data_IF_758453270150
#
_entry.id   IF_758453270150
#
_cell.length_a   1.000
_cell.length_b   1.000
_cell.length_c   1.000
_cell.angle_alpha   90.00
_cell.angle_beta   90.00
_cell.angle_gamma   90.00
#
_symmetry.space_group_name_H-M   'P 1'
#
loop_
_entity.id
_entity.type
_entity.pdbx_description
1 polymer ?
#
# COMPACT_ATOMS: atom_id res chain seq x y z
N UNK A 1 -0.60 15.74 -0.68
CA UNK A 1 -1.01 14.28 0.00
C UNK A 1 0.73 13.58 0.47
N UNK A 2 0.15 12.56 1.63
CA UNK A 2 1.64 11.94 1.87
C UNK A 2 1.25 10.66 1.07
N UNK A 3 2.32 9.66 0.14
CA UNK A 3 2.01 8.56 -0.14
C UNK A 3 3.19 7.72 1.20
N UNK A 4 3.11 6.55 1.80
CA UNK A 4 3.44 5.84 2.48
C UNK A 4 4.03 4.72 1.46
N UNK A 5 5.46 4.84 0.76
CA UNK A 5 5.37 2.77 0.52
C UNK A 5 6.08 1.73 1.36
N UNK A 6 5.34 0.95 1.55
CA UNK A 6 5.78 -0.27 2.58
C UNK A 6 6.62 -1.04 1.73
N UNK A 7 7.97 -1.70 2.12
CA UNK A 7 8.85 -2.04 1.40
C UNK A 7 8.75 -3.76 1.75
N UNK A 8 8.91 -4.28 0.51
CA UNK A 8 8.96 -5.82 0.06
C UNK A 8 9.87 -6.64 0.96
N UNK A 9 10.39 -7.89 1.15
CA UNK A 9 11.12 -9.06 1.65
C UNK A 9 12.04 -8.60 0.31
N UNK A 10 10.96 -9.03 -0.87
CA UNK A 10 11.62 -9.41 -2.53
C UNK A 10 12.20 -7.82 -2.98
N UNK A 11 13.25 -7.93 -3.36
CA UNK A 11 14.19 -6.84 -3.57
C UNK A 11 13.80 -6.67 -4.92
N UNK A 12 13.19 -7.53 -5.83
CA UNK A 12 12.66 -7.10 -7.18
C UNK A 12 11.49 -6.67 -7.26
N UNK A 13 10.60 -7.37 -6.41
CA UNK A 13 9.13 -6.32 -6.07
C UNK A 13 9.73 -4.89 -5.45
N UNK A 14 10.39 -4.61 -5.04
CA UNK A 14 10.86 -3.55 -3.76
C UNK A 14 11.10 -2.47 -5.18
N UNK A 15 11.90 -3.25 -5.56
CA UNK A 15 12.67 -1.91 -6.90
C UNK A 15 10.81 -1.58 -7.98
N UNK A 16 10.75 -2.47 -8.29
CA UNK A 16 9.53 -2.41 -9.21
C UNK A 16 8.38 -1.12 -8.59
N UNK A 17 8.32 -1.55 -7.32
CA UNK A 17 6.88 -0.84 -6.74
C UNK A 17 7.21 0.87 -6.21
N UNK A 18 9.17 0.89 -6.42
CA UNK A 18 9.48 2.02 -6.31
C UNK A 18 9.94 2.71 -8.02
N UNK A 19 9.95 1.97 -8.82
CA UNK A 19 10.03 2.45 -10.17
C UNK A 19 8.42 3.26 -10.26
N UNK A 20 7.24 2.13 -10.41
CA UNK A 20 5.88 2.39 -10.42
C UNK A 20 5.60 3.66 -9.20
N UNK A 21 6.10 3.85 -7.99
CA UNK A 21 5.56 5.47 -7.86
C UNK A 21 6.89 6.71 -8.53
N UNK A 22 7.52 6.33 -8.61
CA UNK A 22 8.86 7.27 -9.09
C UNK A 22 7.85 7.84 -10.28
N UNK A 23 7.26 7.26 -11.61
CA UNK A 23 7.17 7.33 -12.27
C UNK A 23 5.27 8.19 -12.19
N UNK A 24 4.32 7.92 -11.30
CA UNK A 24 3.97 9.08 -10.77
C UNK A 24 4.03 10.18 -10.13
N UNK A 25 4.95 10.16 -9.14
CA UNK A 25 5.65 11.30 -8.76
C UNK A 25 5.79 12.17 -10.03
N UNK A 26 6.70 11.84 -11.38
CA UNK A 26 7.29 12.58 -12.05
C UNK A 26 5.94 12.97 -13.19
N UNK A 27 4.91 12.13 -13.32
CA UNK A 27 3.57 12.44 -13.83
C UNK A 27 2.54 13.20 -12.87
N UNK A 28 2.61 13.54 -11.73
CA UNK A 28 2.22 14.48 -11.25
C UNK A 28 2.75 15.95 -11.00
N UNK A 29 4.17 15.87 -10.93
CA UNK A 29 4.81 16.74 -11.06
C UNK A 29 4.75 17.92 -12.55
N UNK A 30 4.62 17.00 -13.70
CA UNK A 30 4.28 17.47 -15.30
C UNK A 30 2.92 18.23 -15.07
N UNK A 31 1.89 17.35 -14.70
CA UNK A 31 0.75 17.90 -14.53
C UNK A 31 0.30 18.92 -13.56
N UNK A 32 1.10 19.75 -12.76
CA UNK A 32 0.51 20.99 -11.83
C UNK A 32 -0.25 20.51 -10.82
N UNK A 33 -0.63 19.33 -10.80
CA UNK A 33 -1.94 19.06 -9.78
C UNK A 33 -1.05 19.03 -8.23
N UNK A 34 0.32 18.63 -8.37
CA UNK A 34 0.44 18.19 -6.33
C UNK A 34 -0.25 17.82 -5.56
N UNK A 35 -1.13 16.19 -6.41
CA UNK A 35 -1.56 15.43 -5.74
C UNK A 35 -0.46 15.07 -4.84
N UNK A 36 0.33 14.22 -5.06
CA UNK A 36 1.69 13.33 -3.96
C UNK A 36 2.49 14.32 -4.00
N UNK A 37 2.65 14.79 -2.58
CA UNK A 37 3.41 16.36 -2.28
C UNK A 37 5.03 15.67 -2.23
N UNK A 38 5.27 14.27 -1.43
CA UNK A 38 6.10 13.82 -0.82
C UNK A 38 5.52 11.76 -0.43
N UNK A 39 6.87 11.19 -0.92
CA UNK A 39 6.61 9.41 -0.34
C UNK A 39 7.50 9.44 0.41
N UNK A 40 7.18 8.84 1.33
CA UNK A 40 7.65 8.12 2.61
C UNK A 40 8.29 6.77 2.29
N UNK A 41 9.17 6.17 1.95
CA UNK A 41 9.86 4.93 1.87
C UNK A 41 10.42 4.15 3.46
N UNK A 42 9.10 3.48 3.74
CA UNK A 42 9.64 2.01 4.63
C UNK A 42 10.32 0.82 3.97
N UNK A 43 11.20 0.82 4.08
CA UNK A 43 12.07 -0.61 3.48
C UNK A 43 11.47 -1.42 4.24
N UNK A 44 11.88 -2.79 3.96
CA UNK A 44 11.92 -3.82 5.06
C UNK A 44 13.08 -4.31 5.61
N UNK A 45 13.55 -4.80 6.93
CA UNK A 45 14.68 -4.83 7.29
C UNK A 45 15.79 -5.38 6.90
N UNK A 46 15.44 -6.48 5.84
CA UNK A 46 16.01 -7.39 5.19
C UNK A 46 16.61 -6.79 3.65
N UNK A 47 15.74 -5.39 3.19
CA UNK A 47 15.91 -5.13 1.68
C UNK A 47 16.46 -4.02 2.00
N UNK A 48 17.51 -3.42 2.32
CA UNK A 48 18.47 -1.85 2.02
C UNK A 48 17.45 -1.72 0.64
N UNK A 49 16.98 -0.78 0.38
CA UNK A 49 16.93 0.20 -0.20
C UNK A 49 17.41 1.97 -0.77
N UNK A 50 18.19 2.37 0.67
CA UNK A 50 19.23 3.84 0.67
C UNK A 50 19.35 4.25 -0.83
N UNK A 51 20.38 3.07 -1.68
CA UNK A 51 20.71 3.71 -2.87
C UNK A 51 19.92 3.68 -3.85
N UNK A 52 19.05 3.02 -4.30
CA UNK A 52 17.43 3.23 -4.90
C UNK A 52 16.87 4.10 -4.58
N UNK A 53 16.20 4.41 -3.80
CA UNK A 53 15.63 5.76 -3.56
C UNK A 53 16.78 7.03 -3.32
N UNK A 54 18.13 7.00 -3.47
CA UNK A 54 19.02 8.32 -3.22
C UNK A 54 18.89 8.70 -4.70
N UNK A 55 19.07 7.55 -5.37
CA UNK A 55 19.13 7.68 -7.24
C UNK A 55 18.36 8.08 -7.79
N UNK A 56 16.64 7.95 -7.42
CA UNK A 56 15.45 8.22 -8.07
C UNK A 56 15.30 9.61 -7.40
N UNK A 57 15.31 10.08 -5.63
CA UNK A 57 15.80 11.15 -5.47
C UNK A 57 16.15 12.40 -6.30
N UNK A 58 17.47 12.29 -6.64
CA UNK A 58 18.17 12.90 -7.05
C UNK A 58 17.82 12.67 -9.13
N UNK A 59 17.71 11.86 -9.41
CA UNK A 59 17.60 11.84 -10.96
C UNK A 59 16.20 12.06 -11.57
N UNK A 60 15.48 12.28 -10.46
CA UNK A 60 13.49 12.61 -11.15
C UNK A 60 13.44 13.99 -10.25
N UNK A 61 14.05 14.86 -9.23
CA UNK A 61 13.94 15.61 -8.32
C UNK A 61 12.12 14.77 -7.49
N UNK A 62 12.20 13.66 -7.41
CA UNK A 62 11.14 13.13 -6.78
C UNK A 62 11.66 13.26 -5.37
N UNK A 63 10.71 13.92 -4.48
CA UNK A 63 10.60 14.04 -3.19
C UNK A 63 10.60 12.76 -1.99
N UNK A 64 11.19 11.92 -2.81
CA UNK A 64 11.20 10.46 -1.94
C UNK A 64 12.52 10.76 -0.55
N UNK A 65 11.77 10.27 0.11
CA UNK A 65 12.59 9.74 1.85
C UNK A 65 12.67 8.35 2.50
N UNK A 66 13.38 7.89 2.98
CA UNK A 66 13.51 6.61 3.65
C UNK A 66 12.94 7.46 4.95
N UNK A 67 12.27 6.44 5.95
CA UNK A 67 12.00 6.47 7.45
C UNK A 67 12.47 5.35 7.88
N UNK A 68 13.22 5.87 9.23
CA UNK A 68 13.98 4.97 10.25
C UNK A 68 12.87 4.77 11.31
N UNK A 69 11.33 5.51 11.17
CA UNK A 69 10.93 5.16 12.47
C UNK A 69 10.29 3.94 12.42
N UNK A 70 9.84 3.81 13.47
CA UNK A 70 8.43 2.23 13.59
C UNK A 70 7.63 2.73 12.47
N UNK A 71 6.72 1.35 11.80
CA UNK A 71 5.55 2.01 11.37
C UNK A 71 4.31 2.69 11.89
N UNK A 72 4.60 1.71 13.11
CA UNK A 72 3.40 2.15 14.22
C UNK A 72 3.68 3.82 14.01
N UNK A 73 4.49 4.57 13.99
CA UNK A 73 4.63 5.81 14.29
C UNK A 73 4.13 6.88 13.32
N UNK A 74 4.33 6.02 11.87
CA UNK A 74 4.12 6.90 10.77
C UNK A 74 2.82 6.70 9.95
N UNK A 75 2.15 5.50 10.53
CA UNK A 75 0.73 5.22 9.88
C UNK A 75 -0.43 6.19 9.95
N UNK A 76 -0.64 6.64 11.71
CA UNK A 76 -1.13 7.39 11.91
C UNK A 76 -1.61 9.21 11.11
N UNK A 77 -0.55 9.33 10.27
CA UNK A 77 -0.64 10.56 9.41
C UNK A 77 -0.51 10.45 8.08
N UNK A 78 -0.68 9.20 7.26
CA UNK A 78 -0.37 8.77 6.16
C UNK A 78 -1.91 8.20 6.01
N UNK A 79 -2.42 9.14 4.86
CA UNK A 79 -3.47 9.07 4.37
C UNK A 79 -3.65 7.79 3.14
N UNK A 80 -2.74 7.68 2.50
CA UNK A 80 -2.24 6.40 1.32
C UNK A 80 -1.15 5.75 1.48
N UNK A 81 -1.33 4.62 1.36
CA UNK A 81 -0.14 3.29 1.28
C UNK A 81 -0.36 2.85 0.31
N UNK A 82 0.62 2.26 -0.63
CA UNK A 82 1.28 1.54 -1.60
C UNK A 82 1.97 0.24 -1.01
N UNK A 83 1.64 -0.54 -1.36
CA UNK A 83 1.94 -2.25 -0.67
C UNK A 83 2.10 -3.46 -1.57
N UNK A 84 3.38 -3.85 -1.85
CA UNK A 84 3.02 -5.06 -2.26
C UNK A 84 3.12 -6.02 -1.02
N UNK A 85 4.21 -7.15 -1.19
CA UNK A 85 3.94 -8.59 -0.88
C UNK A 85 4.08 -8.45 1.15
N UNK A 86 3.56 -7.52 1.50
CA UNK A 86 3.55 -7.40 3.04
C UNK A 86 2.69 -7.17 3.85
N UNK A 87 3.00 -8.33 5.36
CA UNK A 87 1.75 -7.96 6.18
C UNK A 87 1.21 -6.96 6.87
N UNK A 88 2.39 -5.80 7.18
CA UNK A 88 2.58 -4.35 6.46
C UNK A 88 1.19 -4.01 6.54
N UNK A 89 0.61 -4.08 4.96
CA UNK A 89 -0.94 -4.00 4.64
C UNK A 89 -1.59 -3.95 5.98
N UNK A 90 -2.01 -5.04 6.78
CA UNK A 90 -2.41 -4.92 7.86
C UNK A 90 -2.89 -3.71 8.84
N UNK A 91 -1.35 -3.34 9.21
CA UNK A 91 -1.30 -2.34 9.79
C UNK A 91 -1.82 -1.01 9.21
N UNK A 92 -2.03 -0.79 7.68
CA UNK A 92 -2.62 0.27 7.60
C UNK A 92 -4.10 0.90 7.11
N UNK A 93 -4.43 -1.01 8.23
CA UNK A 93 -5.98 -1.46 7.62
C UNK A 93 -6.63 -0.81 8.48
N UNK A 94 -5.31 -0.85 10.28
CA UNK A 94 -5.70 -0.18 11.25
C UNK A 94 -6.34 1.10 11.23
N UNK A 95 -4.63 1.69 10.62
CA UNK A 95 -5.19 2.55 11.06
C UNK A 95 -5.63 3.82 9.43
N UNK A 96 -6.69 3.06 9.47
CA UNK A 96 -7.21 3.35 7.67
C UNK A 96 -6.90 3.79 7.08
N UNK A 97 -5.90 3.79 6.42
CA UNK A 97 -5.38 4.37 5.46
C UNK A 97 -5.98 3.50 3.88
N UNK A 98 -6.01 4.12 2.91
CA UNK A 98 -6.38 3.92 1.59
C UNK A 98 -4.72 3.05 1.20
N UNK A 99 -5.54 1.56 1.00
CA UNK A 99 -4.26 1.05 0.38
C UNK A 99 -4.40 0.77 -0.86
N UNK A 100 -3.31 0.59 -1.97
CA UNK A 100 -3.37 0.94 -3.37
C UNK A 100 -2.02 -0.66 -3.34
N UNK A 101 -2.24 -1.86 -4.11
CA UNK A 101 -1.76 -2.78 -4.72
C UNK A 101 -1.12 -2.53 -6.15
N UNK A 102 0.01 -2.78 -6.67
CA UNK A 102 0.37 -2.53 -7.72
C UNK A 102 0.07 -3.64 -8.48
N UNK A 103 -0.30 -3.71 -9.78
CA UNK A 103 -0.32 -4.94 -10.46
C UNK A 103 0.60 -5.55 -11.91
N UNK A 104 1.77 -5.92 -11.69
CA UNK A 104 2.66 -6.17 -12.64
C UNK A 104 2.47 -7.46 -13.64
N UNK A 105 2.65 -7.41 -14.56
CA UNK A 105 2.37 -8.79 -15.55
C UNK A 105 3.21 -9.65 -15.39
N UNK A 106 4.55 -9.31 -14.94
CA UNK A 106 5.65 -10.01 -14.67
C UNK A 106 6.08 -10.51 -13.86
N UNK A 107 5.40 -10.08 -12.49
CA UNK A 107 5.18 -10.74 -11.22
C UNK A 107 3.72 -10.56 -10.32
N UNK A 108 3.64 -11.64 -9.36
CA UNK A 108 2.54 -12.01 -8.77
C UNK A 108 2.91 -11.34 -6.73
N UNK A 109 1.83 -10.21 -6.90
CA UNK A 109 2.25 -9.38 -5.28
C UNK A 109 1.16 -10.20 -4.62
N UNK A 110 1.59 -11.21 -3.53
CA UNK A 110 0.67 -11.88 -2.63
C UNK A 110 0.59 -10.95 -1.48
N UNK A 111 -0.63 -10.19 -1.26
CA UNK A 111 -0.81 -9.25 -0.38
C UNK A 111 -1.65 -10.00 0.36
N UNK A 112 -1.28 -9.91 1.68
CA UNK A 112 -2.29 -10.95 2.78
C UNK A 112 -3.68 -10.20 3.05
N UNK A 113 -4.05 -9.33 2.33
CA UNK A 113 -5.22 -8.72 2.03
C UNK A 113 -6.24 -9.79 0.88
N UNK A 114 -5.50 -10.47 0.30
CA UNK A 114 -6.35 -10.92 -0.59
C UNK A 114 -7.57 -11.93 -0.38
N UNK A 115 -8.63 -11.65 -1.18
CA UNK A 115 -9.58 -12.34 -0.66
C UNK A 115 -10.77 -10.86 0.43
N UNK A 116 -9.89 -10.03 0.74
CA UNK A 116 -10.78 -9.17 1.20
C UNK A 116 -10.43 -8.03 0.25
N UNK A 117 -11.44 -7.85 -0.60
CA UNK A 117 -11.21 -6.52 -1.96
C UNK A 117 -11.45 -5.10 -1.40
N UNK A 118 -12.67 -5.22 -0.40
CA UNK A 118 -12.97 -3.85 -0.05
C UNK A 118 -12.05 -3.05 0.79
N UNK A 119 -10.64 -3.79 1.04
CA UNK A 119 -9.46 -3.06 1.99
C UNK A 119 -8.32 -2.33 1.13
N UNK A 120 -8.39 -2.48 -0.14
CA UNK A 120 -7.14 -1.92 -0.92
C UNK A 120 -8.17 -2.16 -2.62
N UNK A 121 -7.28 -1.29 -3.40
CA UNK A 121 -7.46 -1.31 -4.90
C UNK A 121 -6.48 -1.58 -5.62
N UNK A 122 -6.16 -2.58 -6.37
CA UNK A 122 -5.31 -2.50 -7.31
C UNK A 122 -5.28 -1.89 -8.36
N UNK A 123 -3.64 -1.56 -8.43
CA UNK A 123 -3.48 -0.23 -9.50
C UNK A 123 -2.37 -1.02 -10.65
N UNK A 124 -3.22 -0.67 -11.93
CA UNK A 124 -2.15 -0.95 -12.88
C UNK A 124 -1.03 0.20 -12.92
N UNK A 125 -1.36 1.25 -13.27
CA UNK A 125 -1.00 2.25 -13.89
C UNK A 125 -0.11 3.59 -13.03
N UNK A 126 0.54 4.01 -13.23
CA UNK A 126 1.44 5.04 -12.05
C UNK A 126 0.12 6.23 -12.52
N UNK A 127 -0.31 6.65 -13.47
CA UNK A 127 -0.94 7.61 -13.32
C UNK A 127 -2.59 7.77 -12.97
N UNK A 128 -2.90 6.24 -12.85
CA UNK A 128 -4.44 5.50 -12.44
C UNK A 128 -4.24 5.78 -10.75
N UNK A 129 -2.65 5.59 -9.97
CA UNK A 129 -2.73 6.08 -8.59
C UNK A 129 -3.00 7.61 -8.09
N UNK A 130 -2.47 8.20 -9.39
CA UNK A 130 -2.55 9.57 -8.85
C UNK A 130 -4.36 10.43 -8.98
N UNK A 131 -4.92 9.73 -10.01
CA UNK A 131 -6.22 9.79 -9.85
C UNK A 131 -6.50 9.51 -8.54
N UNK A 132 -7.00 8.28 -8.38
CA UNK A 132 -7.60 7.41 -7.41
C UNK A 132 -7.20 8.43 -6.05
N UNK A 133 -6.13 9.16 -6.14
CA UNK A 133 -5.70 10.11 -4.54
C UNK A 133 -6.19 11.26 -4.71
N UNK A 134 -6.35 11.55 -5.90
CA UNK A 134 -7.14 12.80 -6.49
C UNK A 134 -8.86 12.39 -6.10
N UNK A 135 -9.00 11.87 -6.62
CA UNK A 135 -10.31 11.42 -6.31
C UNK A 135 -10.77 11.30 -4.75
N UNK A 136 -9.74 10.79 -4.31
CA UNK A 136 -10.15 10.61 -3.02
C UNK A 136 -10.29 11.81 -1.90
N UNK A 137 -9.13 12.66 -1.95
CA UNK A 137 -8.56 13.76 -1.92
C UNK A 137 -10.29 14.56 -1.94
N UNK A 138 -10.80 14.65 -3.02
CA UNK A 138 -12.04 15.45 -3.41
C UNK A 138 -13.28 14.70 -2.76
N UNK A 139 -13.32 13.74 -2.60
CA UNK A 139 -14.73 13.31 -1.97
C UNK A 139 -14.67 13.46 -0.40
N UNK A 140 -15.22 14.05 -0.28
CA UNK A 140 -15.73 14.11 1.34
C UNK A 140 -17.00 14.08 2.05
N UNK A 141 -17.58 12.98 1.92
CA UNK A 141 -18.10 11.68 2.92
C UNK A 141 -18.14 11.40 3.75
N UNK A 142 -17.90 12.46 4.93
CA UNK A 142 -18.14 11.82 6.38
C UNK A 142 -18.83 10.67 6.76
N UNK A 143 -19.69 10.44 5.98
CA UNK A 143 -20.67 9.19 6.26
C UNK A 143 -20.04 8.42 5.91
N UNK A 144 -19.67 8.08 4.93
CA UNK A 144 -18.96 6.71 3.88
C UNK A 144 -18.13 6.31 5.01
N UNK A 145 -16.87 7.40 5.54
CA UNK A 145 -15.48 7.37 5.98
C UNK A 145 -15.86 6.58 7.04
N UNK A 146 -17.10 7.20 8.32
CA UNK A 146 -17.34 6.44 9.16
C UNK A 146 -17.63 4.95 9.03
N UNK A 147 -18.30 4.49 8.19
CA UNK A 147 -18.75 3.49 8.08
C UNK A 147 -17.84 2.11 7.76
N UNK A 148 -16.54 2.84 6.38
CA UNK A 148 -15.50 2.49 6.20
C UNK A 148 -14.85 2.22 7.48
N UNK A 149 -14.50 2.95 8.32
CA UNK A 149 -13.47 2.66 9.69
C UNK A 149 -14.33 1.34 10.32
N UNK A 150 -15.64 1.54 10.90
CA UNK A 150 -16.28 0.67 11.71
C UNK A 150 -15.86 -0.63 11.03
N UNK A 151 -16.07 -1.09 9.11
CA UNK A 151 -15.82 -2.05 8.54
C UNK A 151 -14.29 -2.55 9.45
N UNK A 152 -13.38 -1.60 8.90
CA UNK A 152 -11.81 -1.42 8.99
C UNK A 152 -11.57 -2.20 10.58
N UNK A 153 -12.49 -1.71 11.84
CA UNK A 153 -12.06 -2.20 13.24
C UNK A 153 -12.59 -3.62 13.29
N UNK A 154 -13.82 -3.98 12.88
CA UNK A 154 -14.57 -5.07 12.87
C UNK A 154 -13.37 -6.26 11.96
N UNK A 155 -12.94 -5.80 10.99
CA UNK A 155 -12.24 -6.76 10.26
C UNK A 155 -10.74 -6.79 11.67
N UNK A 156 -9.93 -5.95 11.85
CA UNK A 156 -8.78 -6.02 12.77
C UNK A 156 -9.25 -6.98 13.56
N UNK A 157 -10.43 -6.67 14.06
CA UNK A 157 -10.59 -7.51 15.92
C UNK A 157 -11.02 -9.12 14.90
N UNK A 158 -11.29 -9.51 13.79
CA UNK A 158 -11.95 -10.56 13.32
C UNK A 158 -10.56 -11.58 12.88
N UNK A 159 -9.43 -10.41 12.50
CA UNK A 159 -8.44 -11.26 11.55
C UNK A 159 -7.55 -12.21 12.33
N UNK A 160 -7.99 -11.62 13.30
CA UNK A 160 -6.86 -12.28 14.37
C UNK A 160 -7.31 -14.08 15.51
N UNK A 161 -8.63 -13.84 15.13
CA UNK A 161 -9.48 -15.10 15.20
C UNK A 161 -9.54 -16.27 14.62
N UNK A 162 -8.73 -16.80 14.82
CA UNK A 162 -8.37 -18.64 14.25
C UNK A 162 -8.94 -19.49 13.93
N UNK A 163 -10.21 -18.93 14.97
CA UNK A 163 -11.35 -20.04 14.64
C UNK A 163 -12.29 -20.00 13.26
N UNK A 164 -12.93 -18.71 13.00
CA UNK A 164 -13.32 -18.35 11.78
C UNK A 164 -12.66 -18.81 10.59
N UNK A 165 -10.79 -18.51 10.34
CA UNK A 165 -10.05 -18.51 9.53
C UNK A 165 -10.10 -20.11 9.27
N UNK A 166 -9.97 -20.93 10.28
CA UNK A 166 -9.57 -22.71 10.43
C UNK A 166 -11.08 -23.11 9.44
N UNK A 167 -12.03 -22.62 9.60
CA UNK A 167 -13.32 -23.30 8.37
C UNK A 167 -12.79 -23.00 6.86
N UNK A 168 -12.35 -22.01 6.71
CA UNK A 168 -11.73 -22.07 5.14
C UNK A 168 -10.62 -23.03 4.57
N UNK A 169 -9.67 -23.10 5.81
CA UNK A 169 -8.68 -23.66 5.97
C UNK A 169 -9.00 -25.38 5.48
N UNK A 170 -9.75 -25.62 6.50
CA UNK A 170 -10.85 -27.29 6.15
C UNK A 170 -11.37 -27.15 4.88
N UNK A 171 -11.91 -26.47 4.22
CA UNK A 171 -12.45 -26.34 2.83
C UNK A 171 -11.31 -27.05 1.96
N UNK A 172 -10.37 -25.65 1.73
CA UNK A 172 -9.01 -26.21 1.41
C UNK A 172 -8.27 -27.35 1.13
N UNK A 173 -8.20 -27.96 2.35
CA UNK A 173 -7.56 -29.25 2.45
C UNK A 173 -8.63 -30.61 1.75
N UNK A 174 -9.55 -30.27 2.60
CA UNK A 174 -10.44 -31.09 2.16
C UNK A 174 -10.74 -31.38 0.43
N UNK A 175 -10.40 -30.17 -0.53
CA UNK A 175 -10.66 -29.95 -1.61
C UNK A 175 -9.13 -30.86 -2.42
N UNK A 176 -8.58 -30.56 -1.64
CA UNK A 176 -7.26 -31.02 -2.22
C UNK A 176 -6.73 -32.52 -1.76
N UNK A 177 -7.45 -32.59 -0.67
CA UNK A 177 -7.47 -34.59 -0.39
C UNK A 177 -8.33 -35.67 -1.43
N UNK A 178 -8.76 -34.57 -2.40
CA UNK A 178 -9.43 -35.52 -3.36
C UNK A 178 -8.75 -35.55 -4.83
#
# INVERSE_FOLDING_TARGET
SQLLYIGSYDRYEAIKILDFVSEAIDINSRSYSGIIDEVIVKPHPSCDLTKEVRERDVENDTKMSISNENIDDILPYVGFVIVGSSTAAIDAVRNNCKIYVPIFSDHIILSPLSGYDDFFTYVSEPNELCRLIDDHCADSDLKREAIEREMKDQFIEEFWLLEKSLSNWKKVINHSLK
#
